data_IF_098503025976
#
_entry.id   IF_098503025976
#
_cell.length_a   1.000
_cell.length_b   1.000
_cell.length_c   1.000
_cell.angle_alpha   90.00
_cell.angle_beta   90.00
_cell.angle_gamma   90.00
#
_symmetry.space_group_name_H-M   'P 1'
#
loop_
_entity.id
_entity.type
_entity.pdbx_description
1 polymer ?
#
# COMPACT_ATOMS: atom_id res chain seq x y z
N UNK A 1 -10.73 -9.37 13.87
CA UNK A 1 -10.45 -8.13 12.73
C UNK A 1 -9.35 -8.52 11.18
N UNK A 2 -9.48 -8.41 10.65
CA UNK A 2 -8.53 -8.39 9.54
C UNK A 2 -7.45 -7.33 9.14
N UNK A 3 -6.20 -7.34 9.23
CA UNK A 3 -4.73 -6.45 9.22
C UNK A 3 -4.67 -7.26 7.67
N UNK A 4 -4.15 -5.47 7.03
CA UNK A 4 -3.97 -6.36 5.62
C UNK A 4 -2.31 -5.08 5.41
N UNK A 5 -1.37 -5.41 4.74
CA UNK A 5 -0.45 -4.92 3.98
C UNK A 5 -0.90 -4.47 2.33
N UNK A 6 -0.71 -3.36 2.23
CA UNK A 6 -1.54 -3.13 0.48
C UNK A 6 -0.13 -2.18 0.12
N UNK A 7 -0.04 -1.98 -1.34
CA UNK A 7 0.97 -1.14 -2.20
C UNK A 7 0.07 -0.54 -3.21
N UNK A 8 -0.25 0.56 -3.34
CA UNK A 8 -1.04 1.61 -4.44
C UNK A 8 0.36 1.92 -4.97
N UNK A 9 0.00 2.23 -6.38
CA UNK A 9 0.89 2.55 -7.52
C UNK A 9 0.19 4.25 -8.09
N UNK A 10 1.10 5.11 -7.29
CA UNK A 10 1.18 6.65 -7.44
C UNK A 10 0.92 7.14 -8.90
N UNK A 11 0.46 8.67 -9.20
CA UNK A 11 0.52 9.15 -10.74
C UNK A 11 1.65 8.83 -11.32
N UNK A 12 2.59 9.18 -10.32
CA UNK A 12 4.54 9.49 -10.94
C UNK A 12 5.02 8.16 -10.75
N UNK A 13 4.50 6.84 -10.98
CA UNK A 13 4.50 5.72 -11.24
C UNK A 13 5.75 4.98 -9.92
N UNK A 14 5.47 5.75 -9.03
CA UNK A 14 5.85 5.69 -7.48
C UNK A 14 5.32 4.47 -6.82
N UNK A 15 5.70 3.96 -5.77
CA UNK A 15 4.69 2.66 -5.19
C UNK A 15 4.90 3.10 -3.38
N UNK A 16 3.53 3.35 -3.02
CA UNK A 16 3.18 3.83 -1.56
C UNK A 16 3.10 2.41 -0.77
N UNK A 17 3.58 1.82 -0.09
CA UNK A 17 3.14 1.26 0.77
C UNK A 17 2.69 1.14 2.82
N UNK A 18 1.13 1.04 2.73
CA UNK A 18 1.26 0.54 4.27
C UNK A 18 0.32 -0.60 4.38
N UNK A 19 -0.53 -0.19 5.95
CA UNK A 19 -1.27 -1.64 6.14
C UNK A 19 -2.67 -0.65 6.74
N UNK A 20 -3.73 -1.17 6.62
CA UNK A 20 -5.15 -1.46 7.20
C UNK A 20 -5.74 -2.34 8.07
N UNK A 21 -7.23 -2.06 8.31
CA UNK A 21 -8.30 -3.09 7.88
C UNK A 21 -8.99 -2.79 6.69
N UNK A 22 -8.60 -2.12 6.29
CA UNK A 22 -9.83 -2.32 4.89
C UNK A 22 -9.00 -1.64 3.67
N UNK A 23 -8.77 -2.56 2.89
CA UNK A 23 -8.16 -1.90 1.90
C UNK A 23 -8.54 -0.91 0.39
N UNK A 24 -9.89 -1.27 0.17
CA UNK A 24 -10.67 -0.74 -0.85
C UNK A 24 -11.17 0.64 0.08
N UNK A 25 -11.39 0.80 1.11
CA UNK A 25 -11.61 2.13 2.14
C UNK A 25 -10.19 2.95 1.78
N UNK A 26 -9.39 2.38 2.70
CA UNK A 26 -7.96 3.06 2.33
C UNK A 26 -7.56 3.66 0.94
N UNK A 27 -8.09 2.84 -0.11
CA UNK A 27 -7.59 3.46 -1.44
C UNK A 27 -8.56 4.75 -1.75
N UNK A 28 -10.06 4.80 -1.41
CA UNK A 28 -10.93 5.88 -1.31
C UNK A 28 -10.27 7.18 -0.54
N UNK A 29 -9.78 6.62 0.87
CA UNK A 29 -9.29 7.69 1.38
C UNK A 29 -8.11 8.35 0.67
N UNK A 30 -7.36 7.68 0.34
CA UNK A 30 -6.22 8.12 -0.58
C UNK A 30 -6.56 9.06 -2.21
N UNK A 31 -7.49 8.66 -2.64
CA UNK A 31 -7.90 9.31 -3.69
C UNK A 31 -8.93 10.69 -3.24
N UNK A 32 -9.01 10.59 -2.19
CA UNK A 32 -10.14 11.57 -2.06
C UNK A 32 -9.22 12.85 -0.96
N UNK A 33 -7.80 12.33 -1.40
CA UNK A 33 -6.83 13.51 -0.46
C UNK A 33 -7.05 13.51 1.34
N UNK A 34 -7.36 12.03 1.79
CA UNK A 34 -7.19 12.36 3.19
C UNK A 34 -6.44 11.15 3.60
N UNK A 35 -5.89 10.53 2.75
CA UNK A 35 -4.65 9.67 3.41
C UNK A 35 -3.05 10.32 3.30
N UNK A 36 -2.36 9.38 3.19
CA UNK A 36 -0.88 9.75 3.76
C UNK A 36 -0.30 11.04 2.99
N UNK A 37 0.08 11.91 3.10
CA UNK A 37 0.69 13.20 2.35
C UNK A 37 1.51 12.79 1.14
N UNK A 38 2.08 11.53 0.90
CA UNK A 38 2.61 11.35 -0.43
C UNK A 38 1.41 11.07 -1.04
N UNK A 39 0.68 10.03 -1.20
CA UNK A 39 -0.65 10.02 -2.51
C UNK A 39 -1.41 10.84 -2.44
N UNK A 40 -1.66 11.93 -1.57
CA UNK A 40 -2.54 13.25 -1.95
C UNK A 40 -1.21 14.26 -2.79
N UNK A 41 -0.32 14.05 -2.78
CA UNK A 41 0.36 15.14 -3.43
C UNK A 41 0.86 14.34 -4.87
N UNK A 42 0.32 13.20 -5.03
CA UNK A 42 0.85 11.96 -6.07
C UNK A 42 0.01 11.23 -7.16
N UNK A 43 -1.77 11.79 -6.37
CA UNK A 43 -2.71 10.44 -6.62
C UNK A 43 -2.76 11.50 -8.15
N UNK A 44 -4.24 10.51 -8.92
CA UNK A 44 -4.44 9.09 -8.04
C UNK A 44 -4.13 8.16 -8.25
N UNK A 45 -4.60 7.56 -6.93
CA UNK A 45 -3.59 6.04 -6.65
C UNK A 45 -4.58 4.54 -6.99
N UNK A 46 -3.45 3.80 -7.26
CA UNK A 46 -4.08 2.73 -7.57
C UNK A 46 -3.95 1.49 -6.79
N UNK A 47 -4.95 0.66 -6.09
CA UNK A 47 -4.32 -0.49 -5.71
C UNK A 47 -3.57 -1.48 -6.40
N UNK A 48 -2.38 -1.96 -5.97
CA UNK A 48 -1.99 -3.35 -7.28
C UNK A 48 -1.23 -4.31 -6.18
N UNK A 49 -1.57 -4.01 -4.98
CA UNK A 49 -0.92 -5.31 -4.21
C UNK A 49 -1.63 -5.10 -2.77
N UNK A 50 -2.37 -6.65 -2.35
CA UNK A 50 -2.81 -6.38 -0.95
C UNK A 50 -2.27 -7.82 -0.07
N UNK A 51 -1.87 -7.92 0.57
CA UNK A 51 -1.44 -9.23 1.50
C UNK A 51 -2.37 -9.01 3.45
N UNK A 52 -2.56 -10.53 3.45
CA UNK A 52 -3.77 -10.70 4.57
C UNK A 52 -2.22 -10.83 5.98
N UNK A 53 -2.69 -10.10 7.00
CA UNK A 53 -1.49 -10.67 7.76
C UNK A 53 -2.15 -10.85 9.62
N UNK A 54 -1.67 -11.29 9.91
CA UNK A 54 -2.02 -12.35 11.52
C UNK A 54 -2.52 -10.88 12.33
N UNK A 55 -1.87 -9.85 12.60
CA UNK A 55 -2.36 -8.84 13.62
C UNK A 55 -1.37 -7.57 13.21
N UNK A 56 -1.81 -6.95 13.98
CA UNK A 56 -1.21 -5.20 13.67
C UNK A 56 0.24 -5.28 13.56
N UNK A 57 1.17 -6.12 15.14
CA UNK A 57 1.84 -6.47 14.59
C UNK A 57 2.81 -6.76 13.69
N UNK A 58 2.18 -7.77 12.96
CA UNK A 58 2.58 -8.75 11.55
C UNK A 58 2.43 -7.42 10.80
N UNK A 59 1.69 -6.85 10.64
CA UNK A 59 1.08 -5.42 9.69
C UNK A 59 2.71 -4.72 9.62
N UNK A 60 2.75 -4.03 10.99
CA UNK A 60 3.77 -3.39 10.81
C UNK A 60 5.16 -3.93 10.50
N UNK A 61 5.42 -4.95 11.22
CA UNK A 61 6.50 -5.57 10.58
C UNK A 61 6.96 -6.03 8.41
N UNK A 62 5.72 -6.22 8.24
CA UNK A 62 5.50 -6.64 6.76
C UNK A 62 5.62 -5.52 5.89
N UNK A 63 4.80 -3.87 6.39
CA UNK A 63 5.27 -2.77 6.18
C UNK A 63 6.61 -2.66 5.47
N UNK A 64 7.14 -2.39 6.91
CA UNK A 64 8.33 -2.15 6.92
C UNK A 64 9.26 -2.82 5.94
N UNK A 65 9.62 -4.47 6.08
CA UNK A 65 9.76 -5.55 5.18
C UNK A 65 9.80 -4.73 3.44
N UNK A 66 8.41 -4.31 3.58
CA UNK A 66 7.75 -3.99 1.74
C UNK A 66 8.82 -2.55 1.44
N UNK A 67 8.87 -1.74 2.44
CA UNK A 67 9.11 -0.58 2.22
C UNK A 67 10.64 -0.58 1.95
N UNK A 68 11.67 -1.60 2.80
CA UNK A 68 12.89 -1.61 2.41
C UNK A 68 13.03 -2.58 0.73
N UNK A 69 11.97 -2.70 -0.06
CA UNK A 69 12.32 -3.72 -0.91
C UNK A 69 12.78 -2.13 -2.23
N UNK A 70 13.47 -2.49 -3.69
CA UNK A 70 13.60 -1.97 -4.30
C UNK A 70 12.75 -1.68 -5.28
N UNK A 71 12.18 -0.78 -6.47
CA UNK A 71 10.98 -0.56 -6.65
C UNK A 71 11.10 -1.86 -7.74
N UNK A 72 11.83 -2.45 -8.29
CA UNK A 72 12.26 -3.18 -9.61
C UNK A 72 11.28 -4.53 -8.59
N UNK A 73 11.61 -4.91 -7.62
CA UNK A 73 10.80 -5.74 -6.26
C UNK A 73 9.39 -5.55 -6.07
N UNK A 74 9.24 -4.43 -5.97
CA UNK A 74 7.94 -4.23 -6.03
C UNK A 74 7.09 -3.81 -7.15
N UNK A 75 7.55 -3.88 -8.45
CA UNK A 75 6.89 -3.67 -9.49
C UNK A 75 6.59 -5.19 -9.77
N UNK A 76 7.54 -6.03 -9.32
CA UNK A 76 7.27 -8.04 -9.38
C UNK A 76 6.23 -8.18 -8.31
N UNK A 77 6.23 -7.83 -7.52
CA UNK A 77 4.87 -7.98 -6.29
C UNK A 77 3.71 -7.31 -6.83
N UNK A 78 3.62 -6.83 -7.39
CA UNK A 78 2.65 -6.10 -8.25
C UNK A 78 1.97 -6.71 -9.48
N UNK A 79 2.91 -7.12 -9.97
CA UNK A 79 2.71 -8.17 -11.51
C UNK A 79 1.78 -9.44 -10.90
N UNK A 80 2.37 -10.25 -9.69
CA UNK A 80 1.71 -11.56 -9.56
C UNK A 80 0.51 -11.58 -8.67
N UNK A 81 0.08 -9.97 -8.17
CA UNK A 81 -0.92 -10.37 -7.43
C UNK A 81 -2.35 -9.91 -7.40
#
# INVERSE_FOLDING_TARGET
MAFFCYMVKCANDAYYTGWTTDPIRRVKEHNAGRGARYTRMHGPVELVYVEEVEDHIAALKREAEIKKLGHARKVRMAAVS
#
